data_IF_190961796537
#
_entry.id   IF_190961796537
#
_cell.length_a   1.000
_cell.length_b   1.000
_cell.length_c   1.000
_cell.angle_alpha   90.00
_cell.angle_beta   90.00
_cell.angle_gamma   90.00
#
_symmetry.space_group_name_H-M   'P 1'
#
loop_
_entity.id
_entity.type
_entity.pdbx_description
1 polymer ?
#
# COMPACT_ATOMS: atom_id res chain seq x y z
N UNK A 1 23.00 23.21 -7.68
CA UNK A 1 22.60 22.76 -6.71
C UNK A 1 21.45 21.44 -7.07
N UNK A 2 21.64 20.77 -6.59
CA UNK A 2 20.42 19.85 -6.72
C UNK A 2 19.28 19.82 -5.68
N UNK A 3 17.82 19.93 -5.76
CA UNK A 3 17.11 20.65 -4.16
C UNK A 3 16.36 19.39 -4.55
N UNK A 4 16.03 18.95 -2.87
CA UNK A 4 15.09 18.16 -2.31
C UNK A 4 13.88 18.54 -2.08
N UNK A 5 12.72 18.38 -2.29
CA UNK A 5 11.30 19.14 -1.20
C UNK A 5 10.60 17.94 -0.65
N UNK A 6 10.48 18.59 0.68
CA UNK A 6 9.59 17.80 1.41
C UNK A 6 8.30 18.22 1.61
N UNK A 7 6.89 18.10 0.72
CA UNK A 7 5.31 18.04 1.06
C UNK A 7 4.71 17.43 2.12
N UNK A 8 4.95 18.05 3.10
CA UNK A 8 4.08 17.51 4.15
C UNK A 8 3.15 18.45 4.90
N UNK A 9 1.93 17.71 5.73
CA UNK A 9 1.23 18.09 6.52
C UNK A 9 1.28 18.50 7.92
N UNK A 10 0.55 17.84 9.32
CA UNK A 10 0.58 17.93 9.95
C UNK A 10 1.71 17.40 11.21
N UNK A 11 2.33 16.86 10.54
CA UNK A 11 4.34 16.38 11.17
C UNK A 11 4.58 17.52 11.63
N UNK A 12 5.30 17.05 12.97
CA UNK A 12 6.22 18.37 13.54
C UNK A 12 7.56 17.64 13.69
N UNK A 13 7.72 16.67 14.06
CA UNK A 13 9.14 16.03 14.44
C UNK A 13 9.93 15.49 13.20
N UNK A 14 9.36 15.10 12.33
CA UNK A 14 10.01 13.97 11.35
C UNK A 14 10.79 14.88 9.83
N UNK A 15 9.29 16.28 9.71
CA UNK A 15 9.86 17.16 8.76
C UNK A 15 11.28 17.69 9.10
N UNK A 16 10.98 18.27 10.04
CA UNK A 16 12.82 19.01 10.40
C UNK A 16 13.93 18.07 10.46
N UNK A 17 13.86 17.00 11.30
CA UNK A 17 14.67 15.79 11.13
C UNK A 17 15.02 15.43 9.89
N UNK A 18 13.94 14.84 9.08
CA UNK A 18 14.49 14.77 7.42
C UNK A 18 15.50 15.92 7.00
N UNK A 19 15.03 17.19 6.87
CA UNK A 19 15.51 18.30 6.05
C UNK A 19 16.67 18.52 6.74
N UNK A 20 17.20 18.49 7.88
CA UNK A 20 18.46 18.62 9.03
C UNK A 20 19.21 17.20 8.21
N UNK A 21 19.06 15.69 8.15
CA UNK A 21 19.77 15.28 7.63
C UNK A 21 20.52 14.93 6.40
N UNK A 22 19.14 15.66 5.48
CA UNK A 22 19.35 15.56 3.90
C UNK A 22 20.97 16.73 4.04
N UNK A 23 20.71 17.65 4.57
CA UNK A 23 21.30 19.00 4.28
C UNK A 23 22.53 18.33 4.93
N UNK A 24 22.96 17.64 5.86
CA UNK A 24 23.76 17.14 6.25
C UNK A 24 24.97 16.16 5.85
N UNK A 25 24.14 15.34 5.00
CA UNK A 25 24.57 13.98 4.16
C UNK A 25 24.94 14.76 2.62
N UNK A 26 24.05 16.00 2.01
CA UNK A 26 23.94 16.59 1.30
C UNK A 26 25.44 17.49 0.61
N UNK A 27 25.69 18.11 1.82
CA UNK A 27 27.00 19.12 2.14
C UNK A 27 28.30 18.91 1.14
N UNK A 28 28.55 17.65 0.36
CA UNK A 28 29.76 17.60 -0.19
C UNK A 28 29.41 17.15 -1.63
N UNK A 29 28.14 16.82 -2.28
CA UNK A 29 27.27 16.54 -3.12
C UNK A 29 26.66 17.63 -4.14
N UNK A 30 27.11 18.64 -3.10
CA UNK A 30 25.96 20.58 -3.28
C UNK A 30 23.87 20.09 -3.09
N UNK A 31 23.38 19.00 -2.77
CA UNK A 31 22.17 18.95 -2.38
C UNK A 31 21.31 19.16 -1.31
N UNK A 32 20.21 20.33 -1.25
CA UNK A 32 20.20 20.81 -0.50
C UNK A 32 18.18 20.20 -0.16
N UNK A 33 18.15 20.15 1.33
CA UNK A 33 16.38 19.78 1.41
C UNK A 33 15.91 20.45 2.18
N UNK A 34 14.76 21.53 1.26
CA UNK A 34 13.78 22.54 1.97
C UNK A 34 11.94 22.17 2.03
N UNK A 35 11.35 23.10 2.82
CA UNK A 35 9.69 22.33 2.51
C UNK A 35 9.39 22.71 1.32
N UNK A 36 8.88 22.21 0.59
CA UNK A 36 8.16 22.92 -0.69
C UNK A 36 7.18 23.97 -0.50
N UNK A 37 6.85 24.88 -1.32
CA UNK A 37 6.29 25.90 -1.25
C UNK A 37 5.63 26.13 -2.36
N UNK A 38 4.30 26.23 -2.71
CA UNK A 38 3.43 26.40 -3.82
C UNK A 38 2.43 27.51 -3.85
N UNK A 39 2.58 28.11 -4.83
CA UNK A 39 1.26 29.22 -5.26
C UNK A 39 0.45 28.74 -6.58
N UNK A 40 -0.12 29.54 -6.90
CA UNK A 40 -0.86 28.95 -8.66
C UNK A 40 0.59 28.65 -9.24
N UNK A 41 0.11 27.22 -9.88
CA UNK A 41 1.30 26.49 -11.23
C UNK A 41 0.81 26.85 -12.54
N UNK A 42 1.41 27.19 -13.30
CA UNK A 42 1.44 27.24 -14.88
C UNK A 42 1.79 26.50 -15.72
N UNK A 43 1.05 25.65 -16.36
CA UNK A 43 1.55 24.34 -17.46
C UNK A 43 2.69 25.15 -18.24
N UNK A 44 3.56 23.97 -18.60
CA UNK A 44 4.88 24.21 -18.76
C UNK A 44 5.80 25.03 -17.81
N UNK A 45 5.41 25.19 -16.54
CA UNK A 45 6.66 26.01 -15.79
C UNK A 45 7.88 24.34 -15.23
N UNK A 46 8.95 24.97 -15.32
CA UNK A 46 9.55 23.83 -14.92
C UNK A 46 9.74 23.54 -13.50
N UNK A 47 9.72 22.20 -13.04
CA UNK A 47 9.28 21.87 -11.57
C UNK A 47 10.70 22.42 -10.68
N UNK A 48 11.04 23.14 -9.99
CA UNK A 48 12.27 23.57 -9.26
C UNK A 48 13.46 22.08 -7.86
N UNK A 49 12.42 21.30 -8.06
CA UNK A 49 13.03 19.98 -7.17
C UNK A 49 13.46 18.75 -8.30
N UNK A 50 14.67 18.10 -7.55
CA UNK A 50 15.05 16.99 -8.47
C UNK A 50 14.10 15.57 -7.91
N UNK A 51 14.21 16.10 -6.56
CA UNK A 51 13.01 14.75 -5.45
C UNK A 51 12.24 15.49 -4.80
N UNK A 52 10.97 15.30 -4.87
CA UNK A 52 9.92 15.24 -3.94
C UNK A 52 9.70 14.36 -2.97
N UNK A 53 9.37 14.76 -1.80
CA UNK A 53 8.97 13.35 -0.75
C UNK A 53 7.18 14.10 -0.49
N UNK A 54 6.57 13.08 -1.17
CA UNK A 54 5.05 13.57 -0.93
C UNK A 54 4.73 12.75 0.49
N UNK A 55 3.72 13.68 1.50
CA UNK A 55 3.43 13.01 2.75
C UNK A 55 2.03 13.68 3.55
N UNK A 56 1.33 14.51 2.22
CA UNK A 56 0.19 14.92 2.51
C UNK A 56 -0.82 15.11 0.65
N UNK A 57 -0.17 14.96 -0.14
CA UNK A 57 -1.49 15.04 -1.30
C UNK A 57 -1.95 14.06 -1.60
N UNK A 58 -2.66 13.21 -0.43
CA UNK A 58 -3.38 12.33 -0.24
C UNK A 58 -4.99 12.75 0.29
N UNK A 59 -4.55 13.84 1.20
CA UNK A 59 -5.45 14.58 1.61
C UNK A 59 -5.99 16.37 1.00
N UNK A 60 -4.95 16.60 0.16
CA UNK A 60 -5.44 17.87 -0.78
C UNK A 60 -4.95 17.61 -2.16
N UNK A 61 -5.98 17.90 -2.44
CA UNK A 61 -5.71 17.54 -4.44
C UNK A 61 -4.84 18.09 -4.98
N UNK A 62 -4.97 19.56 -4.44
CA UNK A 62 -4.07 21.39 -5.73
C UNK A 62 -2.44 20.15 -5.67
N UNK A 63 -1.99 19.84 -4.35
CA UNK A 63 -0.43 19.25 -4.16
C UNK A 63 -0.48 18.16 -5.23
N UNK A 64 -1.67 17.20 -5.31
CA UNK A 64 -1.83 15.86 -6.32
C UNK A 64 -1.79 16.34 -7.58
N UNK A 65 -2.33 17.86 -7.60
CA UNK A 65 -2.24 17.97 -9.13
C UNK A 65 -1.32 18.61 -9.58
N UNK A 66 -0.40 19.39 -8.59
CA UNK A 66 0.88 20.09 -8.78
C UNK A 66 1.98 18.32 -9.03
N UNK A 67 2.07 17.35 -8.04
CA UNK A 67 2.84 16.50 -8.39
C UNK A 67 3.03 15.70 -9.54
N UNK A 68 1.92 15.18 -10.10
CA UNK A 68 1.65 14.62 -11.62
C UNK A 68 2.36 15.76 -12.33
N UNK A 69 2.17 17.01 -12.22
CA UNK A 69 2.93 18.27 -13.37
C UNK A 69 4.35 17.93 -13.06
N UNK A 70 4.49 18.36 -12.01
CA UNK A 70 6.40 17.73 -11.28
C UNK A 70 6.73 16.52 -12.06
N UNK A 71 6.29 15.07 -12.44
CA UNK A 71 6.97 13.88 -12.66
C UNK A 71 7.16 14.56 -14.16
N UNK A 72 6.15 14.69 -15.11
CA UNK A 72 5.78 15.39 -16.08
C UNK A 72 7.05 16.18 -16.77
N UNK A 73 7.67 17.04 -15.61
CA UNK A 73 8.86 17.63 -15.92
C UNK A 73 10.34 17.06 -15.55
N UNK A 74 10.24 16.03 -15.20
CA UNK A 74 11.10 14.86 -14.92
C UNK A 74 11.66 14.85 -12.87
N UNK A 75 10.54 15.13 -12.26
CA UNK A 75 10.97 15.01 -10.89
C UNK A 75 10.56 13.88 -10.71
N UNK A 76 11.71 13.30 -9.75
CA UNK A 76 11.47 12.01 -8.77
C UNK A 76 10.26 12.44 -7.77
N UNK A 77 9.04 11.64 -7.82
CA UNK A 77 8.19 11.96 -6.79
C UNK A 77 8.25 10.48 -5.90
N UNK A 78 8.54 10.46 -4.71
CA UNK A 78 8.00 9.41 -3.62
C UNK A 78 7.16 9.43 -2.90
N UNK A 79 5.81 9.10 -3.30
CA UNK A 79 5.60 8.12 -3.98
C UNK A 79 5.25 8.64 -5.20
N UNK A 80 5.24 7.85 -6.32
CA UNK A 80 5.09 8.43 -7.56
C UNK A 80 3.12 8.88 -7.75
N UNK A 81 3.28 9.85 -8.42
CA UNK A 81 1.20 10.42 -7.71
C UNK A 81 0.28 9.53 -8.78
N UNK A 82 0.94 9.09 -9.70
CA UNK A 82 0.01 8.69 -10.78
C UNK A 82 -0.46 7.18 -10.25
N UNK A 83 0.25 6.47 -9.66
CA UNK A 83 -0.02 4.93 -9.28
C UNK A 83 -1.03 5.20 -7.86
N UNK A 84 -0.58 5.62 -6.93
CA UNK A 84 -0.60 5.80 -5.45
C UNK A 84 -2.18 6.37 -5.19
N UNK A 85 -2.44 7.11 -6.46
CA UNK A 85 -4.11 7.39 -6.57
C UNK A 85 -4.81 6.62 -7.00
N UNK A 86 -4.36 5.27 -7.60
CA UNK A 86 -5.66 4.31 -8.08
C UNK A 86 -5.05 3.65 -6.81
N UNK A 87 -5.20 3.76 -5.24
CA UNK A 87 -5.26 3.24 -4.12
C UNK A 87 -6.49 2.63 -4.11
N UNK A 88 -6.55 1.11 -4.61
CA UNK A 88 -7.78 0.48 -4.58
C UNK A 88 -7.04 -1.02 -3.70
N UNK A 89 -7.82 -1.52 -2.82
CA UNK A 89 -7.44 -2.39 -1.82
C UNK A 89 -8.06 -4.02 -2.55
N UNK A 90 -8.59 -3.70 -3.22
CA UNK A 90 -9.52 -4.91 -4.00
C UNK A 90 -8.53 -5.38 -5.27
N UNK A 91 -7.91 -4.36 -6.03
CA UNK A 91 -7.29 -4.72 -7.06
C UNK A 91 -5.87 -5.17 -6.66
N UNK A 92 -5.23 -4.30 -5.55
CA UNK A 92 -3.84 -4.84 -4.91
C UNK A 92 -3.90 -6.08 -4.54
N UNK A 93 -4.69 -6.41 -3.91
CA UNK A 93 -4.96 -7.45 -2.72
C UNK A 93 -4.77 -8.82 -3.92
N UNK A 94 -5.68 -8.74 -5.21
CA UNK A 94 -5.61 -9.44 -6.44
C UNK A 94 -4.21 -9.92 -7.03
N UNK A 95 -3.98 -8.93 -7.17
CA UNK A 95 -2.41 -8.49 -7.74
C UNK A 95 -1.51 -9.17 -7.28
N UNK A 96 -1.27 -9.13 -5.41
CA UNK A 96 -0.25 -9.84 -4.99
C UNK A 96 -0.89 -10.71 -4.37
N UNK A 97 -1.83 -11.53 -4.40
CA UNK A 97 -2.45 -12.55 -4.69
C UNK A 97 -1.45 -14.07 -5.50
N UNK A 98 -2.21 -13.25 -6.98
CA UNK A 98 -1.29 -14.01 -7.99
C UNK A 98 0.33 -14.00 -8.14
N UNK A 99 1.11 -12.81 -7.42
CA UNK A 99 2.34 -12.75 -7.10
C UNK A 99 2.45 -13.99 -6.07
N UNK A 100 2.05 -14.69 -5.08
CA UNK A 100 2.21 -15.98 -4.39
C UNK A 100 2.23 -15.03 -2.98
N UNK A 101 1.90 -14.10 -2.40
CA UNK A 101 1.87 -13.50 -1.22
C UNK A 101 0.60 -14.09 -0.56
N UNK A 102 0.47 -14.23 0.19
CA UNK A 102 -0.75 -14.73 1.07
C UNK A 102 -1.65 -13.33 1.43
N UNK A 103 -2.65 -13.70 1.25
CA UNK A 103 -3.86 -12.71 1.47
C UNK A 103 -5.28 -13.21 2.17
N UNK A 104 -5.98 -12.95 2.68
CA UNK A 104 -7.18 -13.30 3.86
C UNK A 104 -8.10 -13.27 2.39
N UNK A 105 -8.79 -13.74 1.98
CA UNK A 105 -9.89 -13.94 1.46
C UNK A 105 -10.77 -12.59 0.94
N UNK A 106 -11.07 -12.06 0.63
CA UNK A 106 -11.45 -10.72 0.61
C UNK A 106 -12.96 -10.74 -1.34
N UNK A 107 -14.06 -9.63 -0.74
CA UNK A 107 -15.02 -9.47 -1.70
C UNK A 107 -15.02 -8.25 -1.40
N UNK A 108 -15.33 -7.49 -2.80
CA UNK A 108 -15.66 -6.40 -3.32
C UNK A 108 -17.04 -6.23 -3.18
N UNK A 109 -17.75 -5.36 -2.58
CA UNK A 109 -19.43 -4.77 -2.11
C UNK A 109 -19.52 -3.80 -2.97
N UNK A 110 -20.50 -3.19 -3.53
CA UNK A 110 -21.06 -2.31 -4.24
C UNK A 110 -21.47 -0.83 -2.85
N UNK A 111 -21.67 0.20 -3.17
CA UNK A 111 -22.12 1.29 -2.36
C UNK A 111 -23.39 0.68 -2.28
N UNK A 112 -23.88 1.08 -0.74
CA UNK A 112 -25.02 1.60 -0.26
C UNK A 112 -26.29 2.23 -0.84
N UNK A 113 -25.10 3.44 -1.10
CA UNK A 113 -25.72 4.84 -1.19
C UNK A 113 -24.97 5.72 -2.14
N UNK A 114 -25.17 6.49 -2.55
CA UNK A 114 -24.56 7.36 -3.62
C UNK A 114 -24.32 9.08 -2.80
N UNK A 115 -23.56 10.26 -3.19
CA UNK A 115 -23.90 11.90 -2.80
C UNK A 115 -25.11 12.08 -3.12
N UNK A 116 -25.00 13.03 -2.67
CA UNK A 116 -26.77 13.61 -3.12
C UNK A 116 -26.08 14.35 -4.55
N UNK A 117 -24.78 14.69 -4.18
CA UNK A 117 -24.40 15.46 -5.90
C UNK A 117 -24.57 14.78 -7.09
N UNK A 118 -24.37 13.98 -6.44
CA UNK A 118 -24.04 12.93 -7.80
C UNK A 118 -25.47 12.53 -8.47
N UNK A 119 -25.40 12.57 -10.19
CA UNK A 119 -26.91 12.11 -10.59
C UNK A 119 -26.90 10.76 -10.43
N UNK A 120 -27.17 9.76 -9.75
CA UNK A 120 -27.24 8.37 -9.83
C UNK A 120 -28.56 8.05 -10.10
N UNK A 121 -29.62 7.40 -11.20
CA UNK A 121 -30.85 6.77 -11.04
C UNK A 121 -30.67 5.39 -11.45
N UNK A 122 -31.26 4.73 -11.43
CA UNK A 122 -31.59 3.47 -11.60
C UNK A 122 -31.46 2.26 -12.65
N UNK A 123 -31.17 3.66 -14.00
CA UNK A 123 -30.30 3.13 -15.32
C UNK A 123 -28.91 3.20 -15.08
N UNK A 124 -28.45 4.23 -14.13
CA UNK A 124 -26.89 4.12 -13.86
C UNK A 124 -26.54 2.88 -13.01
N UNK A 125 -27.55 1.69 -12.40
CA UNK A 125 -27.23 0.96 -11.58
C UNK A 125 -27.48 -0.41 -12.07
N UNK A 126 -28.25 0.08 -13.72
CA UNK A 126 -28.66 -1.86 -14.06
C UNK A 126 -27.70 -2.96 -14.41
N UNK A 127 -26.76 -2.67 -13.79
CA UNK A 127 -25.15 -3.52 -14.06
C UNK A 127 -25.11 -4.34 -12.65
N UNK A 128 -25.67 -3.86 -11.81
CA UNK A 128 -25.64 -4.24 -10.33
C UNK A 128 -26.82 -5.45 -10.18
N UNK A 129 -26.34 -6.27 -9.78
CA UNK A 129 -27.21 -7.81 -9.28
C UNK A 129 -27.73 -7.56 -7.96
N UNK A 130 -28.94 -7.29 -7.79
CA UNK A 130 -29.75 -7.40 -6.57
C UNK A 130 -30.61 -8.39 -6.54
N UNK A 131 -31.03 -9.26 -5.11
CA UNK A 131 -30.24 -9.10 -4.18
C UNK A 131 -28.86 -9.57 -3.89
N UNK A 132 -27.76 -9.18 -3.13
CA UNK A 132 -26.33 -10.12 -2.89
C UNK A 132 -26.79 -11.09 -2.36
N UNK A 133 -25.82 -12.29 -2.12
CA UNK A 133 -25.93 -13.29 -1.64
C UNK A 133 -25.09 -13.02 -0.48
N UNK A 134 -25.92 -12.46 0.87
CA UNK A 134 -25.14 -12.10 1.83
C UNK A 134 -24.46 -13.54 2.19
N UNK A 135 -25.41 -14.52 2.26
CA UNK A 135 -25.22 -15.76 2.71
C UNK A 135 -23.59 -16.24 2.31
N UNK A 136 -23.69 -16.55 0.49
CA UNK A 136 -22.68 -17.21 0.43
C UNK A 136 -21.36 -15.87 -0.02
N UNK A 137 -21.48 -14.77 0.50
CA UNK A 137 -20.49 -13.63 0.39
C UNK A 137 -19.69 -14.23 2.02
N UNK A 138 -20.26 -14.17 3.03
CA UNK A 138 -20.33 -14.88 4.43
C UNK A 138 -19.30 -16.00 4.51
N UNK A 139 -20.48 -17.26 3.75
CA UNK A 139 -19.22 -17.96 3.80
C UNK A 139 -18.06 -18.44 3.09
N UNK A 140 -17.76 -17.48 2.19
CA UNK A 140 -16.58 -17.29 1.42
C UNK A 140 -15.39 -17.15 2.35
N UNK A 141 -15.52 -15.72 2.96
CA UNK A 141 -14.64 -15.16 3.38
C UNK A 141 -14.65 -15.81 4.84
N UNK A 142 -15.91 -16.44 5.76
CA UNK A 142 -15.78 -16.92 7.25
C UNK A 142 -16.35 -16.01 8.01
N UNK A 143 -16.64 -16.64 9.12
CA UNK A 143 -16.75 -15.43 9.96
C UNK A 143 -15.87 -15.86 11.34
N UNK A 144 -15.71 -15.03 12.65
CA UNK A 144 -15.87 -13.49 11.55
C UNK A 144 -15.07 -12.96 10.63
N UNK A 145 -15.93 -11.70 10.08
CA UNK A 145 -14.93 -11.20 8.79
C UNK A 145 -14.77 -9.65 9.37
N UNK A 146 -14.05 -9.38 8.26
CA UNK A 146 -14.13 -7.36 8.88
C UNK A 146 -14.30 -6.80 7.25
N UNK A 147 -15.54 -5.67 7.49
CA UNK A 147 -15.60 -4.76 6.38
C UNK A 147 -15.58 -3.48 6.65
N UNK A 148 -14.56 -3.36 5.61
CA UNK A 148 -13.39 -2.08 5.73
C UNK A 148 -13.83 -1.49 4.05
N UNK A 149 -13.84 0.03 4.39
CA UNK A 149 -13.86 0.77 2.76
C UNK A 149 -12.32 0.22 2.02
N UNK A 150 -12.83 0.20 0.88
CA UNK A 150 -12.42 -0.33 -0.39
C UNK A 150 -10.77 0.48 -0.47
N UNK A 151 -10.89 1.77 -0.34
CA UNK A 151 -10.29 2.70 -0.45
C UNK A 151 -10.23 3.58 0.76
N UNK A 152 -8.56 4.07 0.67
CA UNK A 152 -8.47 4.84 2.20
C UNK A 152 -8.10 4.59 3.27
N UNK A 153 -7.91 4.81 4.60
CA UNK A 153 -7.09 4.12 5.56
C UNK A 153 -7.56 4.96 6.84
N UNK A 154 -6.85 4.78 8.19
CA UNK A 154 -7.43 5.75 9.74
C UNK A 154 -8.15 5.21 10.37
N UNK A 155 -8.44 3.64 9.68
CA UNK A 155 -9.28 2.77 10.65
C UNK A 155 -10.82 3.05 10.83
N UNK A 156 -11.37 4.35 9.50
CA UNK A 156 -12.79 4.49 9.38
C UNK A 156 -13.21 3.81 8.87
N UNK A 157 -14.05 3.58 9.14
CA UNK A 157 -15.68 2.48 8.74
C UNK A 157 -14.97 1.22 8.74
N UNK A 158 -14.31 0.79 9.64
CA UNK A 158 -13.68 -0.54 9.79
C UNK A 158 -14.67 -1.33 10.98
N UNK A 159 -15.27 -2.52 10.80
CA UNK A 159 -16.17 -3.25 11.30
C UNK A 159 -15.80 -4.44 11.57
N UNK A 160 -15.67 -5.87 12.55
CA UNK A 160 -15.91 -6.89 12.64
C UNK A 160 -17.22 -7.43 12.82
N UNK A 161 -17.21 -8.54 12.26
CA UNK A 161 -18.60 -9.06 11.94
C UNK A 161 -18.47 -10.23 12.56
N UNK A 162 -19.83 -10.93 12.88
CA UNK A 162 -19.77 -12.14 13.77
C UNK A 162 -20.98 -12.98 12.44
N UNK A 163 -22.21 -12.12 12.26
CA UNK A 163 -23.27 -12.60 11.45
C UNK A 163 -23.73 -11.79 10.25
N UNK A 164 -24.68 -12.01 9.73
CA UNK A 164 -25.33 -11.46 8.41
C UNK A 164 -26.30 -9.93 9.05
N UNK A 165 -26.42 -10.54 10.39
CA UNK A 165 -27.39 -8.95 10.86
C UNK A 165 -26.44 -8.19 11.13
N UNK A 166 -24.98 -7.96 11.80
CA UNK A 166 -24.36 -7.30 12.39
C UNK A 166 -24.18 -7.02 11.07
N UNK A 167 -23.27 -7.73 10.05
CA UNK A 167 -23.04 -7.19 8.62
C UNK A 167 -23.93 -6.40 7.97
N UNK A 168 -25.05 -6.17 7.87
CA UNK A 168 -26.12 -5.68 7.46
C UNK A 168 -26.13 -4.07 8.32
N UNK A 169 -26.10 -4.05 9.53
CA UNK A 169 -26.10 -2.92 10.85
C UNK A 169 -24.61 -1.78 10.38
N UNK A 170 -23.56 -2.75 10.06
CA UNK A 170 -21.97 -1.68 9.72
C UNK A 170 -21.94 -1.39 8.34
N UNK A 171 -22.65 -2.32 6.92
CA UNK A 171 -22.90 -1.80 6.11
C UNK A 171 -23.98 -0.74 5.65
N UNK A 172 -25.05 -0.62 6.49
CA UNK A 172 -26.00 0.35 6.37
C UNK A 172 -25.03 1.77 6.76
N UNK A 173 -24.12 1.87 8.25
CA UNK A 173 -23.48 2.91 8.53
C UNK A 173 -22.07 3.27 7.32
N UNK A 174 -22.06 2.49 6.04
CA UNK A 174 -20.68 2.80 5.52
C UNK A 174 -21.36 3.66 3.87
N UNK A 175 -22.32 3.99 3.72
CA UNK A 175 -22.49 4.89 2.90
C UNK A 175 -21.93 6.05 2.64
N UNK A 176 -21.48 6.71 1.82
CA UNK A 176 -21.12 6.50 0.68
C UNK A 176 -19.95 5.85 -0.05
N UNK A 177 -19.47 4.80 0.86
CA UNK A 177 -18.23 4.13 0.41
C UNK A 177 -18.48 2.84 0.01
N UNK A 178 -17.91 2.42 -1.15
CA UNK A 178 -17.83 1.01 -1.42
C UNK A 178 -16.53 0.43 -0.68
N UNK A 179 -17.33 -0.68 -0.21
CA UNK A 179 -16.99 -1.52 0.92
C UNK A 179 -15.99 -3.11 0.52
N UNK A 180 -14.93 -3.67 1.20
CA UNK A 180 -14.34 -4.73 1.21
C UNK A 180 -14.79 -5.51 2.29
N UNK A 181 -15.59 -6.93 2.11
CA UNK A 181 -15.86 -7.99 3.11
C UNK A 181 -14.45 -8.86 3.10
N UNK A 182 -13.84 -9.30 4.05
CA UNK A 182 -12.61 -10.14 4.16
C UNK A 182 -13.12 -10.77 5.32
N UNK A 183 -11.75 -12.28 4.40
CA UNK A 183 -11.73 -12.82 6.31
C UNK A 183 -10.68 -12.18 7.76
N UNK A 184 -11.20 -12.71 8.65
CA UNK A 184 -10.96 -12.00 9.86
C UNK A 184 -9.52 -13.21 10.00
N UNK A 185 -8.34 -13.00 10.19
CA UNK A 185 -6.98 -13.70 10.77
C UNK A 185 -6.91 -12.93 11.82
N UNK A 186 -7.29 -14.75 12.75
CA UNK A 186 -7.01 -14.92 14.07
C UNK A 186 -5.63 -15.02 14.01
N UNK A 187 -4.46 -13.92 14.45
CA UNK A 187 -3.25 -13.64 14.09
C UNK A 187 -2.74 -14.12 15.71
N UNK A 188 -1.72 -14.68 15.96
CA UNK A 188 -0.75 -14.57 17.35
C UNK A 188 0.23 -13.78 17.06
N UNK A 189 0.94 -13.40 15.96
CA UNK A 189 2.08 -12.19 15.88
C UNK A 189 1.62 -11.32 15.01
N UNK A 190 1.59 -10.21 15.10
CA UNK A 190 1.21 -9.15 13.82
C UNK A 190 2.58 -8.59 14.15
N UNK A 191 3.05 -7.65 12.62
CA UNK A 191 4.06 -7.15 12.02
C UNK A 191 3.78 -6.05 11.42
N UNK A 192 4.36 -5.07 11.62
CA UNK A 192 4.54 -3.69 10.50
C UNK A 192 5.66 -3.31 9.75
N UNK A 193 5.88 -3.55 8.56
CA UNK A 193 7.47 -3.28 7.95
C UNK A 193 7.24 -1.84 7.05
N UNK A 194 7.98 -1.01 7.99
CA UNK A 194 8.48 0.33 7.41
C UNK A 194 9.36 -0.62 6.12
N UNK A 195 9.25 0.53 4.71
CA UNK A 195 9.71 0.34 3.84
C UNK A 195 10.32 2.03 3.31
N UNK A 196 11.77 1.76 2.32
CA UNK A 196 12.16 2.31 2.22
C UNK A 196 13.71 2.12 0.59
N UNK A 197 12.73 2.37 -0.51
CA UNK A 197 12.82 2.60 -1.59
C UNK A 197 12.39 1.08 -2.18
N UNK A 198 11.44 0.71 -1.92
CA UNK A 198 11.01 -0.82 -2.59
C UNK A 198 11.51 -2.28 -1.99
N UNK A 199 12.74 -2.40 -1.55
CA UNK A 199 13.60 -3.31 -0.96
C UNK A 199 14.48 -3.84 -0.01
N UNK A 200 14.49 -2.24 1.03
CA UNK A 200 15.12 -1.89 2.20
C UNK A 200 13.56 -2.21 3.33
N UNK A 201 13.75 -3.18 3.51
CA UNK A 201 12.60 -3.84 5.14
C UNK A 201 12.79 -3.17 6.22
N UNK A 202 12.22 -3.12 6.64
CA UNK A 202 11.96 -3.00 8.37
C UNK A 202 11.39 -3.54 9.10
N UNK A 203 10.79 -5.16 9.11
CA UNK A 203 9.71 -5.85 9.82
C UNK A 203 10.18 -5.14 11.70
N UNK A 204 8.56 -4.53 12.44
CA UNK A 204 8.80 -4.16 13.55
C UNK A 204 7.54 -4.67 13.98
N UNK A 205 7.21 -5.35 15.59
CA UNK A 205 6.56 -6.08 15.94
C UNK A 205 5.78 -4.67 16.54
N UNK A 206 4.27 -5.21 16.40
CA UNK A 206 3.11 -3.98 16.37
C UNK A 206 2.03 -4.88 17.32
N UNK A 207 1.54 -3.55 18.77
CA UNK A 207 0.22 -4.54 19.09
C UNK A 207 -0.72 -3.63 18.74
N UNK A 208 -1.93 -3.90 16.99
CA UNK A 208 -3.28 -3.15 16.98
C UNK A 208 -4.25 -3.01 18.02
N UNK A 209 -3.89 -3.55 19.08
CA UNK A 209 -4.95 -3.15 20.45
C UNK A 209 -4.43 -2.06 20.73
N UNK A 210 -3.28 -2.18 21.54
CA UNK A 210 -2.70 -0.57 22.16
C UNK A 210 -1.81 0.28 21.10
N UNK A 211 -2.31 -0.32 20.04
CA UNK A 211 -1.46 0.47 18.32
C UNK A 211 -0.06 1.02 18.74
N UNK A 212 0.63 0.18 19.46
CA UNK A 212 1.84 0.80 19.36
C UNK A 212 3.28 -0.57 18.88
N UNK A 213 4.20 0.10 18.62
CA UNK A 213 5.69 -0.56 18.20
C UNK A 213 6.14 -0.74 19.49
N UNK A 214 6.48 -1.84 19.03
CA UNK A 214 7.48 -2.37 20.35
C UNK A 214 9.03 -3.06 19.61
N UNK A 215 9.93 -2.36 20.50
CA UNK A 215 11.10 -2.96 19.79
C UNK A 215 11.62 -4.28 20.85
N UNK A 216 11.58 -5.08 20.07
CA UNK A 216 11.44 -6.38 20.30
C UNK A 216 12.17 -7.20 19.30
N UNK A 217 14.10 -7.75 20.08
CA UNK A 217 14.71 -8.63 19.06
C UNK A 217 14.02 -10.13 18.98
N UNK A 218 14.32 -10.49 17.59
CA UNK A 218 13.98 -11.71 17.62
C UNK A 218 12.45 -12.22 17.67
N UNK A 219 11.82 -11.06 17.32
CA UNK A 219 10.27 -11.26 17.56
C UNK A 219 9.57 -12.66 16.59
N UNK A 220 10.18 -12.36 15.31
CA UNK A 220 10.17 -13.67 14.34
C UNK A 220 10.74 -14.45 14.19
N UNK A 221 10.60 -15.60 13.61
CA UNK A 221 11.49 -17.08 13.62
C UNK A 221 12.03 -16.51 12.37
N UNK A 222 13.22 -17.08 11.89
CA UNK A 222 14.28 -16.36 10.65
C UNK A 222 13.41 -16.76 9.65
N UNK A 223 12.56 -17.81 9.36
CA UNK A 223 11.75 -18.51 8.61
C UNK A 223 10.53 -17.67 7.92
N UNK A 224 10.13 -16.77 9.37
CA UNK A 224 8.68 -16.24 9.12
C UNK A 224 9.37 -14.72 8.71
N UNK A 225 10.64 -14.39 9.37
CA UNK A 225 11.19 -12.86 8.91
C UNK A 225 11.69 -12.90 7.49
N UNK A 226 11.93 -14.01 7.21
CA UNK A 226 12.75 -14.51 6.18
C UNK A 226 12.13 -14.14 4.56
N UNK A 227 10.37 -14.51 5.10
CA UNK A 227 9.16 -14.48 4.66
C UNK A 227 8.17 -13.42 4.15
N UNK A 228 8.10 -12.74 5.72
CA UNK A 228 7.71 -11.04 5.93
C UNK A 228 8.31 -10.14 4.59
N UNK A 229 10.03 -10.29 5.11
CA UNK A 229 10.63 -9.46 3.92
C UNK A 229 10.41 -9.63 2.51
N UNK A 230 10.29 -10.90 2.27
CA UNK A 230 10.21 -11.25 0.72
C UNK A 230 8.99 -10.85 0.00
N UNK A 231 8.25 -10.74 1.30
CA UNK A 231 6.49 -10.69 0.55
C UNK A 231 6.44 -9.03 0.80
N UNK A 232 7.23 -8.73 1.48
CA UNK A 232 6.87 -7.29 1.63
C UNK A 232 7.68 -6.48 0.23
N UNK A 233 8.75 -6.73 -0.13
CA UNK A 233 9.47 -6.32 -1.13
C UNK A 233 8.78 -6.55 -2.40
N UNK A 234 8.04 -8.09 -2.59
CA UNK A 234 6.58 -8.04 -3.92
C UNK A 234 5.58 -7.54 -3.79
N UNK A 235 5.50 -6.97 -2.67
CA UNK A 235 4.58 -6.15 -2.77
C UNK A 235 4.50 -4.89 -3.20
N UNK A 236 6.09 -4.25 -2.77
CA UNK A 236 6.27 -2.78 -3.06
C UNK A 236 7.02 -2.56 -4.71
N UNK A 237 7.28 -3.82 -5.20
CA UNK A 237 8.33 -3.45 -6.70
C UNK A 237 6.56 -3.96 -7.20
N UNK A 238 5.87 -4.70 -7.24
CA UNK A 238 4.32 -4.43 -7.89
C UNK A 238 3.79 -3.43 -7.74
N UNK A 239 3.54 -2.79 -6.79
CA UNK A 239 2.99 -1.68 -6.62
C UNK A 239 3.42 -0.68 -6.50
N UNK A 240 4.92 -0.31 -6.76
CA UNK A 240 5.57 1.16 -6.93
C UNK A 240 5.67 1.52 -5.78
N UNK A 241 5.51 1.20 -4.69
CA UNK A 241 5.85 1.87 -3.07
C UNK A 241 7.52 2.08 -2.72
N UNK A 242 8.09 3.21 -2.72
CA UNK A 242 8.66 3.35 -2.32
C UNK A 242 9.07 4.16 -0.47
N UNK A 243 7.81 4.04 -0.36
CA UNK A 243 7.72 4.68 1.19
C UNK A 243 6.73 4.10 1.47
N UNK A 244 6.28 2.98 2.73
CA UNK A 244 5.22 2.93 2.70
C UNK A 244 5.12 2.09 4.49
N UNK A 245 4.37 1.51 4.61
CA UNK A 245 4.08 0.43 5.62
C UNK A 245 2.84 -0.63 5.46
N UNK A 246 3.33 -2.11 5.51
CA UNK A 246 2.74 -2.85 5.19
C UNK A 246 2.47 -3.40 6.79
N UNK A 247 1.01 -4.32 7.04
CA UNK A 247 0.85 -4.91 7.71
C UNK A 247 0.65 -6.19 7.67
N UNK A 248 1.66 -7.06 8.18
CA UNK A 248 1.09 -8.71 8.23
C UNK A 248 0.47 -9.25 9.79
N UNK A 249 -0.46 -10.30 9.52
CA UNK A 249 -0.65 -10.82 10.86
C UNK A 249 -0.70 -12.09 10.57
N UNK A 250 0.29 -12.78 11.58
CA UNK A 250 0.32 -13.68 11.30
C UNK A 250 0.37 -14.92 12.08
N UNK A 251 -0.39 -16.35 11.39
CA UNK A 251 -1.41 -17.24 11.68
C UNK A 251 -0.55 -18.34 11.39
N UNK A 252 -0.29 -19.63 11.79
CA UNK A 252 0.50 -20.85 11.60
C UNK A 252 1.85 -20.57 10.74
N UNK A 253 2.36 -19.33 11.09
CA UNK A 253 3.48 -19.06 10.40
C UNK A 253 3.88 -18.75 9.29
N UNK A 254 2.81 -18.36 8.46
CA UNK A 254 1.80 -17.81 7.46
C UNK A 254 1.58 -16.38 7.45
N UNK A 255 2.41 -15.58 7.14
CA UNK A 255 2.23 -13.91 7.04
C UNK A 255 1.33 -13.29 5.92
N UNK A 256 0.08 -13.26 6.72
CA UNK A 256 -1.01 -12.53 5.72
C UNK A 256 -1.02 -11.22 5.82
N UNK A 257 -0.74 -10.69 4.36
CA UNK A 257 -0.72 -9.26 4.23
C UNK A 257 -2.07 -8.48 4.08
N UNK A 258 -2.16 -7.75 5.38
CA UNK A 258 -3.75 -7.57 6.06
C UNK A 258 -4.02 -5.97 4.96
N UNK A 259 -2.71 -4.84 5.10
CA UNK A 259 -2.71 -3.88 5.05
C UNK A 259 -1.91 -3.19 4.61
N UNK A 260 -1.42 -2.81 3.15
CA UNK A 260 -0.19 -2.48 3.19
C UNK A 260 -0.32 -0.98 1.72
N UNK A 261 -1.16 -0.05 2.02
CA UNK A 261 -1.08 0.89 1.36
C UNK A 261 -1.45 1.92 2.10
N UNK A 262 -0.18 2.73 2.47
CA UNK A 262 0.03 3.65 3.19
C UNK A 262 1.28 4.42 2.61
N UNK A 263 0.96 5.31 1.59
CA UNK A 263 1.65 5.86 0.88
C UNK A 263 2.70 7.37 1.79
N UNK A 264 1.76 7.84 2.70
CA UNK A 264 2.39 8.70 3.79
C UNK A 264 2.44 7.97 5.50
N UNK A 265 3.14 7.27 5.58
CA UNK A 265 3.36 6.16 6.95
C UNK A 265 3.39 7.44 8.18
N UNK A 266 3.19 6.94 9.11
CA UNK A 266 2.96 8.02 10.35
C UNK A 266 4.66 7.91 11.02
N UNK A 267 5.14 8.55 10.80
CA UNK A 267 6.85 8.73 11.20
C UNK A 267 7.21 9.59 12.24
N UNK A 268 5.72 10.04 13.09
CA UNK A 268 6.59 10.99 14.36
C UNK A 268 6.37 10.18 15.20
N UNK A 269 7.61 10.73 16.28
CA UNK A 269 8.40 10.24 17.22
C UNK A 269 8.00 9.64 18.31
N UNK A 270 6.70 10.40 18.58
CA UNK A 270 5.77 9.87 20.01
C UNK A 270 4.99 8.34 19.27
N UNK A 271 5.26 8.05 17.96
CA UNK A 271 4.31 7.29 17.43
C UNK A 271 5.09 6.46 17.19
N UNK A 272 6.37 6.40 16.73
CA UNK A 272 7.13 4.95 16.24
C UNK A 272 7.52 4.76 17.43
N UNK A 273 8.46 5.39 18.13
CA UNK A 273 9.63 5.37 19.06
C UNK A 273 11.06 6.30 19.15
N UNK A 274 11.95 6.78 20.06
CA UNK A 274 13.13 7.17 19.60
C UNK A 274 13.64 6.21 18.52
N UNK A 275 14.32 4.52 19.30
CA UNK A 275 14.42 3.91 18.24
C UNK A 275 14.53 4.04 16.66
N UNK A 276 12.89 3.62 16.23
CA UNK A 276 12.60 3.70 15.51
C UNK A 276 12.60 4.84 14.53
N UNK A 277 12.70 6.07 14.90
CA UNK A 277 12.53 7.33 14.34
C UNK A 277 14.01 7.80 13.92
N UNK A 278 14.54 7.58 14.49
CA UNK A 278 16.68 7.45 14.52
C UNK A 278 16.69 6.90 13.14
N UNK A 279 16.42 5.38 12.64
CA UNK A 279 15.93 4.69 12.03
C UNK A 279 15.47 5.21 10.80
N UNK A 280 14.40 5.65 10.63
CA UNK A 280 13.45 6.59 9.62
C UNK A 280 14.27 7.26 8.80
N UNK A 281 14.41 8.63 9.94
CA UNK A 281 14.90 9.96 9.50
C UNK A 281 16.44 9.13 8.77
N UNK A 282 17.23 8.11 9.11
CA UNK A 282 18.26 8.34 8.21
C UNK A 282 18.15 7.43 7.40
N UNK A 283 17.53 6.28 7.00
CA UNK A 283 16.47 5.70 5.88
C UNK A 283 16.29 6.26 4.37
N UNK A 284 15.03 7.06 5.07
CA UNK A 284 14.54 7.97 4.36
C UNK A 284 15.80 9.13 4.21
N UNK A 285 16.22 9.61 4.72
CA UNK A 285 17.37 10.75 4.30
C UNK A 285 18.39 10.00 2.94
N UNK A 286 18.71 8.97 3.39
CA UNK A 286 19.55 7.99 2.26
C UNK A 286 19.00 7.47 1.37
N UNK A 287 18.06 7.21 0.94
CA UNK A 287 17.27 6.94 -0.09
C UNK A 287 16.85 8.04 -0.84
N UNK A 288 16.53 9.76 -0.47
CA UNK A 288 16.31 10.89 -1.00
C UNK A 288 17.95 11.19 -1.57
N UNK A 289 19.02 10.80 -1.16
CA UNK A 289 20.33 11.38 -1.62
C UNK A 289 20.41 10.42 -2.68
N UNK A 290 20.24 9.18 -2.66
CA UNK A 290 20.15 8.10 -3.62
C UNK A 290 19.28 8.98 -5.04
N UNK A 291 18.06 8.68 -4.80
CA UNK A 291 17.43 9.21 -5.88
C UNK A 291 17.54 10.55 -6.47
N UNK A 292 18.12 11.38 -5.73
CA UNK A 292 18.88 12.94 -5.80
C UNK A 292 19.95 13.00 -6.90
N UNK A 293 20.45 11.84 -6.65
CA UNK A 293 22.09 11.78 -7.60
C UNK A 293 21.64 11.09 -8.87
N UNK A 294 21.13 9.71 -8.60
CA UNK A 294 20.94 8.70 -9.28
C UNK A 294 19.66 8.29 -10.05
N UNK A 295 18.23 8.64 -8.95
CA UNK A 295 17.06 8.42 -9.83
C UNK A 295 16.85 8.18 -10.91
N UNK A 296 15.80 7.76 -11.67
CA UNK A 296 15.22 7.71 -12.93
C UNK A 296 14.08 7.39 -12.59
N UNK A 297 12.73 8.52 -13.28
CA UNK A 297 11.62 8.57 -12.84
C UNK A 297 11.12 7.01 -13.77
N UNK A 298 11.42 6.56 -14.55
CA UNK A 298 10.89 5.24 -14.74
C UNK A 298 10.62 4.48 -13.67
N UNK A 299 11.86 4.37 -12.85
CA UNK A 299 12.02 3.68 -11.68
C UNK A 299 10.76 3.75 -10.76
N UNK A 300 10.11 4.69 -10.62
CA UNK A 300 8.99 4.47 -9.98
C UNK A 300 7.29 4.15 -10.28
N UNK A 301 7.36 3.73 -11.44
CA UNK A 301 6.70 3.09 -11.50
C UNK A 301 6.39 1.59 -10.88
N UNK A 302 5.18 1.21 -11.03
CA UNK A 302 4.43 -0.33 -10.92
C UNK A 302 5.10 -1.15 -11.62
N UNK A 303 5.70 -2.42 -11.24
CA UNK A 303 5.70 -3.71 -11.81
C UNK A 303 5.47 -4.45 -12.09
N UNK A 304 3.81 -4.48 -11.54
CA UNK A 304 3.09 -5.56 -11.18
C UNK A 304 2.38 -6.69 -12.90
N UNK A 305 2.80 -5.40 -14.20
CA UNK A 305 2.46 -6.09 -15.34
C UNK A 305 3.61 -7.03 -15.89
N UNK A 306 4.86 -6.30 -15.84
CA UNK A 306 5.94 -7.08 -16.30
C UNK A 306 6.19 -8.30 -14.77
N UNK A 307 5.88 -8.43 -13.84
CA UNK A 307 5.95 -9.62 -12.61
C UNK A 307 4.38 -10.62 -12.78
N UNK A 308 3.78 -10.25 -13.42
CA UNK A 308 2.53 -11.12 -13.57
C UNK A 308 2.66 -11.70 -15.62
N UNK A 309 3.70 -11.15 -16.13
CA UNK A 309 4.14 -11.36 -17.32
C UNK A 309 2.70 -11.22 -18.21
N UNK A 310 2.29 -9.75 -18.44
CA UNK A 310 0.86 -9.67 -18.83
C UNK A 310 1.37 -8.08 -19.64
N UNK A 311 2.67 -7.40 -19.34
CA UNK A 311 3.26 -6.27 -20.23
C UNK A 311 2.92 -6.17 -21.49
N UNK A 312 3.15 -5.42 -22.61
CA UNK A 312 3.17 -5.46 -23.85
C UNK A 312 4.14 -6.44 -24.72
N UNK A 313 5.18 -7.03 -24.12
CA UNK A 313 6.02 -8.10 -24.62
C UNK A 313 5.15 -9.49 -24.57
N UNK A 314 4.23 -9.81 -23.53
CA UNK A 314 2.99 -11.27 -23.96
C UNK A 314 2.09 -10.63 -24.34
N UNK A 315 1.88 -10.71 -25.66
CA UNK A 315 0.70 -10.42 -26.65
C UNK A 315 -0.25 -10.92 -25.73
N UNK A 316 -1.78 -10.21 -25.56
CA UNK A 316 -3.07 -10.35 -25.13
C UNK A 316 -3.37 -11.73 -25.30
N UNK A 317 -3.06 -12.98 -24.98
CA UNK A 317 -3.29 -13.93 -25.24
C UNK A 317 -4.16 -14.24 -23.80
N UNK A 318 -5.66 -14.22 -23.71
CA UNK A 318 -6.88 -13.83 -22.81
C UNK A 318 -6.50 -15.48 -22.29
N UNK A 319 -6.23 -16.09 -21.64
CA UNK A 319 -7.32 -17.32 -20.57
C UNK A 319 -5.72 -17.34 -19.58
N UNK A 320 -5.86 -17.23 -18.18
CA UNK A 320 -5.09 -17.28 -17.21
C UNK A 320 -4.63 -18.86 -17.01
N UNK A 321 -3.12 -19.00 -17.08
CA UNK A 321 -2.51 -20.07 -17.11
C UNK A 321 -3.01 -21.02 -15.49
N UNK A 322 -3.75 -21.61 -15.51
CA UNK A 322 -4.20 -22.24 -14.15
C UNK A 322 -2.43 -23.35 -13.97
N UNK A 323 -2.06 -23.08 -12.85
CA UNK A 323 -0.74 -24.26 -13.03
C UNK A 323 -1.61 -25.37 -12.61
N UNK A 324 -1.38 -26.82 -13.61
CA UNK A 324 -1.62 -27.95 -13.44
C UNK A 324 -1.03 -28.51 -12.39
N UNK A 325 -1.31 -28.82 -11.37
CA UNK A 325 -0.94 -29.59 -10.20
C UNK A 325 -0.24 -31.06 -10.97
N UNK A 326 0.74 -31.30 -10.84
CA UNK A 326 1.53 -32.28 -11.51
C UNK A 326 0.80 -33.53 -11.31
N UNK A 327 -0.33 -34.47 -11.79
CA UNK A 327 -1.16 -35.85 -11.30
C UNK A 327 -0.23 -36.61 -12.12
N UNK A 328 0.21 -37.88 -10.90
CA UNK A 328 1.31 -38.26 -10.83
C UNK A 328 0.31 -39.91 -11.98
N UNK A 329 2.11 -39.80 -12.61
CA UNK A 329 1.31 -40.87 -13.52
C UNK A 329 0.85 -42.73 -12.85
N UNK A 330 -0.48 -42.72 -12.99
CA UNK A 330 -0.36 -44.33 -12.79
C UNK A 330 0.69 -45.17 -13.34
N UNK A 331 1.63 -45.98 -12.46
CA UNK A 331 2.29 -47.41 -12.82
C UNK A 331 1.05 -48.36 -13.27
N UNK A 332 1.68 -48.51 -14.52
CA UNK A 332 1.04 -49.93 -15.18
C UNK A 332 1.66 -51.27 -15.31
N UNK A 333 1.38 -51.90 -13.99
CA UNK A 333 1.61 -53.66 -14.27
C UNK A 333 1.52 -54.31 -15.24
N UNK A 334 2.06 -54.39 -16.57
CA UNK A 334 2.34 -55.51 -17.18
C UNK A 334 2.06 -56.99 -16.55
N UNK A 335 1.07 -57.84 -17.08
CA UNK A 335 0.73 -59.35 -17.23
C UNK A 335 0.02 -59.56 -18.28
N UNK A 336 1.19 -60.65 -19.43
CA UNK A 336 0.79 -61.36 -20.11
C UNK A 336 -0.26 -60.53 -21.41
#
# INVERSE_FOLDING_TARGET
>A
MVKVGLLCGREFSFPPAFIERVNELGKKDGVTAEYVKLGGTRMGEPAEYRVIVDRISHEVEYYRGYLKHAVMQGTYVINNPFWWTADDKFFNYSVVSKLGVAIPKTVLLPQKGYPADVDITSESLRNLRYPLDWDGLLDYVGRPAILKPYSGGGWKHVYKVNNKEELWEAYDKTSPYSMTLQEFIDFNQYVRCFTFGKTDILPVAYDPKQRKYNVEHNYLSREVGARVVKDAQTINLALGYEMNTIEFAIKDDVPYAIDFLNPAPDFERDRITEFYFEHVVEKMSRLVMDRALHGNVANSWPGWEEMLGTGAAAGFTGAPRVARAAQGAPSGTAAR
#
